data_IF_366803407427
#
_entry.id   IF_366803407427
#
_cell.length_a   1.000
_cell.length_b   1.000
_cell.length_c   1.000
_cell.angle_alpha   90.00
_cell.angle_beta   90.00
_cell.angle_gamma   90.00
#
_symmetry.space_group_name_H-M   'P 1'
#
loop_
_entity.id
_entity.type
_entity.pdbx_description
1 polymer ?
#
# COMPACT_ATOMS: atom_id res chain seq x y z
N UNK A 1 -23.98 -28.47 56.41
CA UNK A 1 -22.81 -28.62 55.48
C UNK A 1 -23.13 -28.09 53.98
N UNK A 2 -22.86 -26.59 54.19
CA UNK A 2 -23.29 -25.83 52.85
C UNK A 2 -22.59 -24.21 53.21
N UNK A 3 -20.86 -24.47 52.97
CA UNK A 3 -20.00 -23.59 52.67
C UNK A 3 -19.04 -23.05 51.97
N UNK A 4 -18.99 -23.66 50.84
CA UNK A 4 -17.92 -24.03 50.26
C UNK A 4 -18.49 -24.09 48.63
N UNK A 5 -19.83 -23.87 48.26
CA UNK A 5 -20.13 -23.99 46.63
C UNK A 5 -20.06 -22.46 46.46
N UNK A 6 -20.37 -21.31 47.08
CA UNK A 6 -19.65 -19.81 46.87
C UNK A 6 -18.35 -19.61 46.10
N UNK A 7 -17.44 -20.14 46.82
CA UNK A 7 -16.14 -19.96 47.07
C UNK A 7 -15.37 -20.73 45.45
N UNK A 8 -16.14 -21.65 45.15
CA UNK A 8 -15.82 -21.56 43.44
C UNK A 8 -16.27 -21.30 42.39
N UNK A 9 -17.73 -20.80 42.81
CA UNK A 9 -18.35 -19.74 41.57
C UNK A 9 -17.40 -18.83 41.44
N UNK A 10 -17.16 -18.08 42.62
CA UNK A 10 -16.45 -16.92 42.42
C UNK A 10 -14.64 -17.03 41.98
N UNK A 11 -14.10 -18.21 41.53
CA UNK A 11 -12.91 -18.12 41.26
C UNK A 11 -12.84 -18.36 39.87
N UNK A 12 -14.27 -19.47 39.65
CA UNK A 12 -14.27 -19.59 38.11
C UNK A 12 -14.78 -18.33 37.21
N UNK A 13 -15.96 -17.86 37.61
CA UNK A 13 -16.26 -16.31 36.91
C UNK A 13 -14.92 -15.62 37.11
N UNK A 14 -14.08 -15.48 37.80
CA UNK A 14 -12.79 -14.45 37.83
C UNK A 14 -11.99 -14.56 36.89
N UNK A 15 -11.49 -16.29 36.59
CA UNK A 15 -10.62 -16.53 35.72
C UNK A 15 -11.46 -16.82 34.45
N UNK A 16 -12.34 -16.94 34.31
CA UNK A 16 -13.17 -16.79 32.94
C UNK A 16 -13.32 -15.07 32.34
N UNK A 17 -13.28 -14.26 33.50
CA UNK A 17 -13.29 -12.59 32.94
C UNK A 17 -11.94 -12.47 32.99
N UNK A 18 -11.10 -12.80 33.56
CA UNK A 18 -9.14 -12.59 33.04
C UNK A 18 -8.89 -13.37 31.45
N UNK A 19 -9.93 -14.65 31.53
CA UNK A 19 -9.10 -15.37 30.32
C UNK A 19 -10.28 -15.05 28.62
N UNK A 20 -11.25 -13.72 29.32
CA UNK A 20 -11.77 -13.33 27.93
C UNK A 20 -11.14 -11.75 27.61
N UNK A 21 -10.62 -11.08 29.26
CA UNK A 21 -9.67 -9.80 28.74
C UNK A 21 -8.63 -9.89 28.42
N UNK A 22 -7.64 -11.10 28.90
CA UNK A 22 -6.55 -11.53 27.80
C UNK A 22 -6.85 -12.24 26.49
N UNK A 23 -8.11 -12.94 26.05
CA UNK A 23 -8.14 -12.97 24.86
C UNK A 23 -8.47 -11.78 24.22
N UNK A 24 -9.03 -11.21 24.84
CA UNK A 24 -9.28 -9.76 23.96
C UNK A 24 -8.23 -8.23 24.14
N UNK A 25 -7.01 -8.79 25.09
CA UNK A 25 -5.58 -8.28 24.92
C UNK A 25 -5.08 -8.70 23.63
N UNK A 26 -5.06 -10.02 23.46
CA UNK A 26 -4.06 -10.60 22.47
C UNK A 26 -4.64 -10.61 20.76
N UNK A 27 -6.07 -10.56 20.80
CA UNK A 27 -6.95 -9.85 19.69
C UNK A 27 -6.26 -8.36 19.24
N UNK A 28 -5.67 -7.63 20.19
CA UNK A 28 -5.72 -6.31 20.45
C UNK A 28 -3.89 -6.18 20.50
N UNK A 29 -3.37 -7.11 19.44
CA UNK A 29 -1.79 -6.66 19.07
C UNK A 29 -1.74 -5.96 18.03
N UNK A 30 -1.92 -4.66 17.96
CA UNK A 30 -1.31 -3.59 16.92
C UNK A 30 -0.52 -4.18 15.89
N UNK A 31 -0.76 -4.40 14.55
CA UNK A 31 0.22 -4.47 13.39
C UNK A 31 1.27 -4.25 13.86
N UNK A 32 1.27 -2.77 14.16
CA UNK A 32 2.75 -1.76 14.17
C UNK A 32 2.66 -1.58 15.30
N UNK A 33 3.72 -1.49 16.35
CA UNK A 33 3.91 -0.83 17.74
C UNK A 33 4.45 -0.03 17.32
N UNK A 34 4.02 1.24 18.23
CA UNK A 34 4.05 3.11 18.02
C UNK A 34 5.57 3.02 18.34
N UNK A 35 6.64 1.99 19.05
CA UNK A 35 7.92 2.26 18.84
C UNK A 35 8.70 1.94 17.40
N UNK A 36 8.17 1.16 16.94
CA UNK A 36 8.63 0.96 15.71
C UNK A 36 8.31 2.42 14.68
N UNK A 37 6.75 3.36 14.79
CA UNK A 37 6.91 4.05 13.92
C UNK A 37 6.93 5.19 14.90
N UNK A 38 7.77 5.17 15.71
CA UNK A 38 9.15 6.17 16.35
C UNK A 38 10.69 6.10 15.70
N UNK A 39 10.94 5.26 15.58
CA UNK A 39 12.12 4.87 15.04
C UNK A 39 12.42 4.65 13.59
N UNK A 40 10.88 4.35 12.89
CA UNK A 40 10.98 4.59 11.81
C UNK A 40 10.76 6.41 11.32
N UNK A 41 10.76 7.22 12.28
CA UNK A 41 10.21 8.80 11.90
C UNK A 41 9.64 9.40 11.85
N UNK A 42 8.01 8.17 11.51
CA UNK A 42 6.71 8.35 11.47
C UNK A 42 6.05 9.53 11.91
N UNK A 43 6.74 10.10 12.96
CA UNK A 43 6.05 11.13 13.89
C UNK A 43 6.58 12.19 13.02
N UNK A 44 7.13 12.44 12.08
CA UNK A 44 7.91 13.89 12.03
C UNK A 44 6.54 14.23 10.49
N UNK A 45 5.71 15.31 10.56
CA UNK A 45 4.89 16.00 9.53
C UNK A 45 5.99 16.87 8.91
N UNK A 46 5.10 17.83 8.08
CA UNK A 46 5.65 19.12 7.84
C UNK A 46 5.68 20.26 8.26
N UNK A 47 6.79 21.21 7.41
CA UNK A 47 6.91 22.19 8.34
C UNK A 47 5.61 23.48 8.49
N UNK A 48 5.40 24.13 9.72
CA UNK A 48 4.04 25.29 10.08
C UNK A 48 3.34 26.00 8.59
N UNK A 49 4.11 26.11 7.87
CA UNK A 49 3.83 26.77 6.92
C UNK A 49 3.17 26.27 5.87
N UNK A 50 3.47 25.01 5.69
CA UNK A 50 2.82 23.71 5.05
C UNK A 50 1.68 23.44 5.13
N UNK A 51 0.82 24.12 6.50
CA UNK A 51 0.03 23.35 6.83
C UNK A 51 -1.22 23.22 6.48
N UNK A 52 -2.11 22.33 6.54
CA UNK A 52 -3.14 21.71 6.21
C UNK A 52 -4.57 21.89 7.16
N UNK A 53 -5.55 22.38 6.94
CA UNK A 53 -6.54 22.24 8.30
C UNK A 53 -7.15 21.42 8.58
N UNK A 54 -7.46 20.64 7.54
CA UNK A 54 -7.73 18.54 7.02
C UNK A 54 -7.02 17.74 8.09
N UNK A 55 -5.27 18.44 8.52
CA UNK A 55 -5.00 17.42 9.29
C UNK A 55 -4.57 17.85 10.52
N UNK A 56 -5.41 19.07 11.50
CA UNK A 56 -5.63 19.53 12.16
C UNK A 56 -5.91 18.28 13.63
N UNK A 57 -6.75 17.67 13.14
CA UNK A 57 -7.28 16.11 14.48
C UNK A 57 -5.93 15.29 14.60
N UNK A 58 -5.65 15.58 13.74
CA UNK A 58 -4.20 14.46 13.76
C UNK A 58 -2.55 14.88 14.14
N UNK A 59 -2.83 16.24 14.43
CA UNK A 59 -1.28 16.81 14.83
C UNK A 59 -1.47 16.87 16.47
N UNK A 60 -0.44 16.57 16.88
CA UNK A 60 -0.08 16.07 18.68
C UNK A 60 0.00 17.51 19.51
N UNK A 61 1.52 18.02 18.16
CA UNK A 61 2.47 19.28 18.68
C UNK A 61 3.17 20.14 17.31
N UNK A 62 3.64 21.27 17.80
CA UNK A 62 4.70 21.92 16.75
C UNK A 62 5.58 21.81 17.86
N UNK A 63 7.06 21.65 17.53
CA UNK A 63 8.17 21.62 17.49
C UNK A 63 9.49 21.79 16.65
N UNK A 64 10.14 23.29 17.07
CA UNK A 64 11.06 23.80 16.10
C UNK A 64 10.76 24.08 14.85
N UNK A 65 9.22 23.97 14.06
CA UNK A 65 8.49 24.81 12.95
C UNK A 65 8.00 23.40 12.76
N UNK A 66 8.34 22.45 12.91
CA UNK A 66 7.59 21.34 12.52
C UNK A 66 6.44 20.97 13.07
N UNK A 67 5.63 20.27 12.64
CA UNK A 67 4.36 19.26 13.10
C UNK A 67 4.71 18.28 13.90
N UNK A 68 4.35 17.19 14.65
CA UNK A 68 4.26 16.36 15.28
C UNK A 68 2.94 15.62 15.03
N UNK A 69 2.97 14.46 14.40
CA UNK A 69 1.65 13.77 13.95
C UNK A 69 1.53 12.59 15.51
N UNK A 70 0.15 12.60 15.91
CA UNK A 70 -0.21 12.08 16.36
C UNK A 70 -0.12 10.72 16.52
N UNK A 71 0.35 9.57 16.86
CA UNK A 71 1.01 8.07 17.03
C UNK A 71 0.18 7.13 17.30
N UNK A 72 -0.37 7.92 18.25
CA UNK A 72 -1.94 6.74 18.57
C UNK A 72 -2.84 6.52 17.77
N UNK A 73 -3.26 7.84 17.28
CA UNK A 73 -4.21 7.65 16.25
C UNK A 73 -3.67 6.89 14.97
N UNK A 74 -2.65 7.27 14.37
CA UNK A 74 -2.11 6.19 13.56
C UNK A 74 -1.80 4.63 13.66
N UNK A 75 -1.57 4.21 14.78
CA UNK A 75 -1.61 2.71 15.07
C UNK A 75 -2.83 2.35 15.00
N UNK A 76 -4.28 2.99 14.99
CA UNK A 76 -5.44 2.87 15.34
C UNK A 76 -6.01 2.86 13.69
N UNK A 77 -5.30 3.49 12.82
CA UNK A 77 -5.90 3.53 11.72
C UNK A 77 -5.04 3.04 10.90
N UNK A 78 -4.06 2.49 10.91
CA UNK A 78 -3.16 1.51 10.39
C UNK A 78 -4.10 0.09 10.82
N UNK A 79 -3.69 -0.39 11.95
CA UNK A 79 -5.10 -1.90 12.35
C UNK A 79 -6.50 -1.66 11.33
N UNK A 80 -7.16 -0.43 11.07
CA UNK A 80 -8.44 -0.53 10.85
C UNK A 80 -7.95 -0.80 8.61
N UNK A 81 -6.95 -0.05 8.51
CA UNK A 81 -6.53 -0.61 6.98
C UNK A 81 -5.98 -1.76 6.71
N UNK A 82 -5.50 -2.79 7.51
CA UNK A 82 -4.61 -3.65 7.67
C UNK A 82 -5.70 -4.50 7.28
N UNK A 83 -7.08 -4.48 8.51
CA UNK A 83 -7.91 -5.60 8.30
C UNK A 83 -8.95 -5.03 7.09
N UNK A 84 -9.13 -4.04 6.77
CA UNK A 84 -9.85 -4.13 5.61
C UNK A 84 -9.02 -4.26 4.36
N UNK A 85 -7.93 -4.58 4.08
CA UNK A 85 -6.78 -4.83 3.25
C UNK A 85 -6.95 -6.73 3.40
N UNK A 86 -6.90 -6.90 4.44
CA UNK A 86 -6.79 -8.38 4.47
C UNK A 86 -8.37 -9.21 4.15
N UNK A 87 -9.35 -8.47 4.38
CA UNK A 87 -10.50 -8.82 3.96
C UNK A 87 -10.67 -8.93 2.61
N UNK A 88 -10.23 -8.17 1.65
CA UNK A 88 -10.36 -8.23 0.36
C UNK A 88 -9.64 -9.08 -0.32
N UNK A 89 -8.22 -9.45 0.80
CA UNK A 89 -7.49 -10.33 0.22
C UNK A 89 -8.02 -11.80 -0.01
N UNK A 90 -8.55 -11.99 1.77
CA UNK A 90 -9.52 -13.12 2.00
C UNK A 90 -10.27 -13.85 0.84
N UNK A 91 -11.03 -12.27 0.56
CA UNK A 91 -12.16 -12.38 -0.86
C UNK A 91 -11.71 -13.00 -2.09
N UNK A 92 -9.95 -12.70 -2.33
CA UNK A 92 -9.56 -13.06 -4.01
C UNK A 92 -9.25 -11.99 -4.02
N UNK A 93 -9.45 -10.78 -3.55
CA UNK A 93 -9.29 -9.41 -4.30
C UNK A 93 -7.90 -9.43 -4.37
N UNK A 94 -7.62 -8.22 -5.35
CA UNK A 94 -6.21 -7.79 -6.02
C UNK A 94 -5.78 -6.51 -6.12
N UNK A 95 -4.37 -5.78 -5.13
CA UNK A 95 -4.58 -5.02 -4.56
C UNK A 95 -3.82 -4.46 -5.92
N UNK A 96 -3.72 -2.71 -5.98
CA UNK A 96 -2.78 -1.95 -6.81
C UNK A 96 -2.04 -0.86 -6.09
N UNK A 97 -0.66 -1.07 -5.46
CA UNK A 97 0.41 -0.51 -4.89
C UNK A 97 0.63 0.82 -5.69
N UNK A 98 0.38 1.86 -5.37
CA UNK A 98 0.55 3.31 -5.75
C UNK A 98 1.74 3.99 -4.75
N UNK A 99 2.82 4.65 -5.30
CA UNK A 99 3.77 5.37 -4.72
C UNK A 99 4.80 5.91 -5.57
N UNK A 100 4.49 7.09 -6.43
CA UNK A 100 5.38 7.70 -7.14
C UNK A 100 6.77 8.54 -6.37
N UNK A 101 6.53 9.23 -5.47
CA UNK A 101 7.19 9.58 -4.30
C UNK A 101 8.66 8.95 -4.34
N UNK A 102 9.90 9.54 -4.72
CA UNK A 102 10.51 9.24 -4.66
C UNK A 102 11.06 8.01 -3.46
N UNK A 103 11.28 8.39 -2.64
CA UNK A 103 11.20 7.64 -0.77
C UNK A 103 10.46 6.39 -1.01
N UNK A 104 9.36 6.51 -1.92
CA UNK A 104 8.48 5.44 -1.74
C UNK A 104 8.53 4.13 -3.07
N UNK A 105 9.18 4.45 -4.07
CA UNK A 105 9.25 4.10 -5.07
C UNK A 105 9.93 2.28 -5.10
N UNK A 106 11.28 2.16 -4.58
CA UNK A 106 11.54 1.14 -4.25
C UNK A 106 11.26 0.14 -3.38
N UNK A 107 10.42 0.68 -2.31
CA UNK A 107 9.79 0.08 -1.07
C UNK A 107 8.28 -0.72 -1.65
N UNK A 108 7.91 0.27 -2.99
CA UNK A 108 6.44 -0.21 -3.09
C UNK A 108 6.25 -1.32 -4.52
N UNK A 109 7.79 -1.39 -4.77
CA UNK A 109 8.09 -1.96 -5.69
C UNK A 109 8.53 -3.68 -5.46
N UNK A 110 9.37 -3.35 -4.03
CA UNK A 110 9.65 -4.67 -3.52
C UNK A 110 8.56 -5.20 -3.17
N UNK A 111 7.90 -4.73 -2.32
CA UNK A 111 7.14 -5.59 -1.34
C UNK A 111 5.38 -5.70 -1.84
N UNK A 112 5.10 -5.03 -3.33
CA UNK A 112 4.12 -5.34 -4.24
C UNK A 112 4.78 -6.65 -4.79
N UNK A 113 5.97 -6.60 -5.59
CA UNK A 113 6.66 -8.12 -6.17
C UNK A 113 6.91 -9.36 -4.96
N UNK A 114 6.90 -9.19 -3.93
CA UNK A 114 7.13 -10.19 -2.52
C UNK A 114 5.45 -10.63 -2.77
N UNK A 115 4.68 -9.78 -2.62
CA UNK A 115 3.13 -10.23 -2.34
C UNK A 115 2.45 -10.63 -3.88
N UNK A 116 3.31 -10.51 -4.80
CA UNK A 116 2.17 -10.86 -6.22
C UNK A 116 1.59 -9.99 -6.39
N UNK A 117 1.49 -8.41 -6.09
CA UNK A 117 0.21 -7.93 -5.83
C UNK A 117 0.99 -6.58 -7.17
N UNK A 118 -0.23 -6.09 -8.10
CA UNK A 118 0.38 -5.21 -8.78
C UNK A 118 0.83 -3.44 -8.20
N UNK A 119 1.67 -2.82 -8.84
CA UNK A 119 2.11 -1.44 -8.46
C UNK A 119 2.65 -0.53 -9.64
N UNK A 120 2.37 0.74 -9.24
CA UNK A 120 2.73 1.82 -10.21
C UNK A 120 3.78 2.50 -8.99
N UNK A 121 4.81 2.92 -9.34
CA UNK A 121 5.79 3.42 -8.52
C UNK A 121 7.00 4.13 -9.46
N UNK A 122 6.68 4.67 -10.67
CA UNK A 122 6.69 6.05 -11.59
C UNK A 122 6.30 6.99 -11.83
N UNK A 123 5.15 6.91 -12.40
CA UNK A 123 4.00 8.10 -12.29
C UNK A 123 2.61 7.77 -12.68
N UNK A 124 1.49 7.69 -12.00
CA UNK A 124 0.51 7.55 -12.30
C UNK A 124 -0.32 8.50 -13.55
N UNK A 125 -0.60 7.68 -14.43
CA UNK A 125 -1.16 7.68 -15.53
C UNK A 125 -2.63 8.41 -15.17
N UNK A 126 -3.15 9.90 -16.15
CA UNK A 126 -4.32 9.68 -16.18
C UNK A 126 -5.59 8.44 -16.64
N UNK A 127 -6.53 8.65 -16.01
CA UNK A 127 -7.27 7.22 -16.86
C UNK A 127 -6.65 6.02 -16.74
N UNK A 128 -5.67 5.88 -15.97
CA UNK A 128 -5.10 4.28 -15.45
C UNK A 128 -6.44 3.13 -15.15
N UNK A 129 -7.18 3.62 -15.16
CA UNK A 129 -8.18 2.81 -14.43
C UNK A 129 -9.73 3.39 -15.13
N UNK A 130 -9.74 4.16 -15.25
CA UNK A 130 -11.82 4.94 -16.23
C UNK A 130 -11.14 4.69 -17.70
N UNK A 131 -10.00 4.51 -18.08
CA UNK A 131 -9.48 4.29 -19.65
C UNK A 131 -8.87 2.94 -19.50
N UNK A 132 -9.28 1.90 -18.53
CA UNK A 132 -7.97 0.71 -18.66
C UNK A 132 -8.01 0.00 -19.60
N UNK A 133 -8.89 -0.26 -20.73
CA UNK A 133 -8.71 -0.13 -22.31
C UNK A 133 -7.62 -0.17 -22.97
N UNK A 134 -7.81 1.44 -22.65
CA UNK A 134 -6.41 2.06 -23.64
C UNK A 134 -5.26 1.77 -23.05
N UNK A 135 -5.28 1.28 -21.59
CA UNK A 135 -4.25 1.00 -20.69
C UNK A 135 -3.59 -0.27 -21.51
N UNK A 136 -4.50 -1.40 -21.29
CA UNK A 136 -4.33 -2.69 -21.99
C UNK A 136 -3.76 -2.44 -23.25
N UNK A 137 -4.14 -1.85 -24.24
CA UNK A 137 -3.53 -1.78 -25.83
C UNK A 137 -2.39 -1.12 -25.03
N UNK A 138 -2.08 -0.29 -24.72
CA UNK A 138 -0.49 0.14 -24.65
C UNK A 138 0.63 -0.95 -23.69
N UNK A 139 0.26 -2.01 -22.84
CA UNK A 139 0.97 -3.07 -22.44
C UNK A 139 0.90 -3.93 -23.51
N UNK A 140 -0.82 -4.47 -24.21
CA UNK A 140 -0.23 -5.25 -25.16
C UNK A 140 0.92 -4.51 -26.33
N UNK A 141 1.08 -3.36 -26.49
CA UNK A 141 2.12 -2.62 -27.36
C UNK A 141 3.22 -3.22 -26.84
N UNK A 142 3.53 -3.10 -25.79
CA UNK A 142 4.19 -3.61 -24.97
C UNK A 142 5.08 -5.23 -25.05
N UNK A 143 4.50 -6.01 -24.75
CA UNK A 143 4.56 -7.35 -25.25
C UNK A 143 5.06 -7.61 -26.43
N UNK A 144 3.90 -7.19 -27.51
CA UNK A 144 4.43 -7.13 -29.16
C UNK A 144 5.74 -7.18 -29.08
N UNK A 145 6.24 -5.82 -28.35
CA UNK A 145 7.81 -5.16 -29.09
C UNK A 145 8.41 -6.20 -28.60
N UNK A 146 8.15 -7.02 -27.10
CA UNK A 146 9.45 -8.21 -26.47
C UNK A 146 9.27 -8.98 -27.44
N UNK A 147 8.06 -9.80 -27.80
CA UNK A 147 7.92 -10.92 -28.86
C UNK A 147 8.76 -10.17 -30.12
N UNK A 148 8.31 -8.72 -30.66
CA UNK A 148 9.57 -8.77 -32.00
C UNK A 148 11.07 -9.10 -31.45
N UNK A 149 11.25 -8.57 -30.22
CA UNK A 149 13.09 -8.65 -29.82
C UNK A 149 13.43 -10.45 -29.78
N UNK A 150 12.25 -10.99 -28.77
CA UNK A 150 12.63 -12.43 -29.09
C UNK A 150 12.85 -13.07 -30.19
N UNK A 151 11.47 -12.84 -30.80
CA UNK A 151 11.55 -13.68 -32.69
C UNK A 151 12.83 -13.36 -33.76
N UNK A 152 13.72 -12.44 -32.92
CA UNK A 152 14.51 -11.84 -33.91
C UNK A 152 14.40 -10.34 -35.15
N UNK A 153 12.91 -10.63 -35.17
CA UNK A 153 12.40 -9.32 -35.92
C UNK A 153 13.12 -7.99 -36.11
N UNK A 154 13.64 -7.57 -35.20
CA UNK A 154 14.87 -6.38 -34.83
C UNK A 154 16.09 -6.54 -36.17
N UNK A 155 16.45 -7.52 -36.39
CA UNK A 155 17.87 -7.48 -37.20
C UNK A 155 17.30 -7.55 -38.65
N UNK A 156 15.72 -7.42 -39.05
CA UNK A 156 14.93 -7.10 -40.63
C UNK A 156 14.87 -5.82 -40.69
N UNK A 157 14.62 -5.20 -39.42
CA UNK A 157 14.37 -3.42 -39.10
C UNK A 157 15.32 -2.25 -39.48
N UNK A 158 15.05 -1.41 -40.09
CA UNK A 158 16.25 -0.68 -39.49
C UNK A 158 16.69 0.05 -38.63
N UNK A 159 17.81 0.09 -38.22
CA UNK A 159 18.63 0.90 -37.20
C UNK A 159 17.95 1.58 -36.36
N UNK A 160 17.47 2.82 -37.24
CA UNK A 160 16.88 4.44 -36.70
C UNK A 160 15.19 3.69 -36.27
N UNK A 161 14.90 2.52 -36.86
CA UNK A 161 13.36 2.31 -36.14
C UNK A 161 13.37 1.24 -35.47
N UNK A 162 14.41 0.41 -35.14
CA UNK A 162 14.50 -0.27 -34.04
C UNK A 162 15.14 0.19 -32.61
N UNK A 163 15.91 1.30 -32.83
CA UNK A 163 16.13 2.27 -31.78
C UNK A 163 14.82 2.71 -31.34
N UNK A 164 13.52 3.55 -32.21
CA UNK A 164 12.80 4.00 -31.58
C UNK A 164 11.55 2.78 -30.80
N UNK A 165 11.92 1.65 -31.07
CA UNK A 165 10.64 1.14 -30.85
C UNK A 165 11.47 0.68 -29.35
N UNK A 166 12.73 0.50 -29.10
CA UNK A 166 13.75 0.39 -27.61
C UNK A 166 13.39 1.53 -26.66
N UNK A 167 13.65 2.24 -27.25
CA UNK A 167 13.15 3.71 -26.62
C UNK A 167 11.50 3.27 -26.22
N UNK A 168 10.91 2.81 -26.84
CA UNK A 168 9.23 3.30 -26.72
C UNK A 168 8.65 2.11 -25.83
N UNK A 169 9.53 0.68 -25.83
CA UNK A 169 10.09 -0.14 -24.62
C UNK A 169 10.26 0.17 -23.47
N UNK A 170 11.34 1.29 -23.24
CA UNK A 170 11.68 1.19 -22.05
C UNK A 170 10.97 2.33 -21.74
N UNK A 171 10.37 3.32 -22.06
CA UNK A 171 8.96 4.15 -21.96
C UNK A 171 7.89 3.46 -20.76
N UNK A 172 7.58 1.91 -21.85
CA UNK A 172 6.34 1.66 -21.35
C UNK A 172 6.81 0.19 -19.79
N UNK A 173 7.91 0.18 -20.24
CA UNK A 173 8.33 -0.78 -19.21
C UNK A 173 8.06 0.02 -17.92
N UNK A 174 8.96 1.02 -17.96
CA UNK A 174 9.13 2.13 -16.82
C UNK A 174 7.57 2.51 -15.97
N UNK A 175 6.41 3.11 -16.73
CA UNK A 175 5.19 3.44 -16.39
C UNK A 175 4.61 2.40 -16.36
N UNK A 176 4.53 0.98 -17.09
CA UNK A 176 3.14 0.38 -16.71
C UNK A 176 4.08 -1.33 -16.92
N UNK A 177 4.91 -1.56 -16.61
CA UNK A 177 5.94 -2.90 -15.79
C UNK A 177 4.93 -3.70 -15.03
N UNK A 178 4.81 -2.50 -14.17
CA UNK A 178 4.89 -3.86 -12.78
C UNK A 178 2.87 -3.43 -12.56
N UNK A 179 2.13 -3.17 -14.05
CA UNK A 179 0.69 -3.99 -14.00
C UNK A 179 0.66 -4.28 -15.39
N UNK A 180 2.07 -4.83 -15.88
CA UNK A 180 2.08 -5.97 -17.20
C UNK A 180 0.63 -7.00 -16.98
N UNK A 181 0.34 -7.51 -16.49
CA UNK A 181 0.14 -9.18 -15.82
C UNK A 181 -1.64 -8.59 -15.24
N UNK A 182 -2.02 -7.16 -14.99
CA UNK A 182 -3.23 -6.90 -14.53
C UNK A 182 -4.31 -7.31 -15.77
N UNK A 183 -5.24 -7.91 -15.35
CA UNK A 183 -6.13 -8.37 -16.51
C UNK A 183 -7.24 -7.70 -16.23
N UNK A 184 -7.88 -7.36 -15.13
CA UNK A 184 -8.49 -6.63 -14.63
C UNK A 184 -8.24 -5.43 -14.02
N UNK A 185 -9.20 -4.85 -13.57
CA UNK A 185 -9.11 -3.50 -12.69
C UNK A 185 -9.16 -4.13 -11.13
N UNK A 186 -8.21 -3.51 -10.18
CA UNK A 186 -7.75 -4.17 -9.23
C UNK A 186 -9.51 -3.54 -8.18
N UNK A 187 -9.41 -4.41 -7.23
CA UNK A 187 -10.46 -4.48 -6.03
C UNK A 187 -10.24 -3.07 -5.02
N UNK A 188 -8.70 -3.32 -4.74
CA UNK A 188 -8.40 -2.15 -4.09
C UNK A 188 -7.25 -1.38 -4.60
N UNK A 189 -7.11 -0.45 -3.89
CA UNK A 189 -5.84 0.69 -4.45
C UNK A 189 -5.05 1.35 -3.33
N UNK A 190 -3.88 0.75 -3.14
CA UNK A 190 -3.25 0.91 -1.56
C UNK A 190 -2.18 2.62 -2.11
N UNK A 191 -2.36 3.87 -1.66
CA UNK A 191 -2.00 4.97 -1.99
C UNK A 191 -0.96 5.98 -1.07
N UNK A 192 -0.06 5.61 -1.03
CA UNK A 192 1.32 6.45 -0.39
C UNK A 192 1.04 7.97 -0.08
N UNK A 193 1.10 8.41 -1.64
CA UNK A 193 1.07 10.06 -1.04
C UNK A 193 -0.33 10.19 -1.70
N UNK A 194 -1.77 10.68 -1.24
CA UNK A 194 -2.97 11.35 -2.24
C UNK A 194 -3.06 12.16 -2.47
N UNK A 195 -2.15 13.28 -2.11
CA UNK A 195 -2.26 14.71 -2.44
C UNK A 195 -1.58 14.46 -4.14
N UNK A 196 0.02 13.97 -4.05
CA UNK A 196 0.51 13.74 -5.26
C UNK A 196 0.10 13.31 -6.33
N UNK A 197 -0.94 11.99 -6.49
CA UNK A 197 -1.55 11.13 -6.76
C UNK A 197 -2.91 11.52 -7.27
N UNK A 198 -3.25 12.61 -6.88
CA UNK A 198 -4.39 13.60 -7.40
C UNK A 198 -5.41 13.46 -8.79
N UNK A 199 -5.18 12.58 -9.73
CA UNK A 199 -5.58 12.99 -11.15
C UNK A 199 -7.28 11.97 -11.20
#
# INVERSE_FOLDING_TARGET
MWSNAGALYGSYCSRKHMDEQNQMEERKMSVISMKQLLEAGVHFGHQTRRWNPKMAPYIYTERNGIYIIDLQKSVGKVDEAYNAVADIVANGGTILFVGTKKQAQDAIRTEAERCGMYYVNERWLGGMLTNFKTIQSRIGKLKSIEKMEEDGTFERLPKKEVLALKKLQEKLEKNLGGIKEMKRIPDAIFIVDTKKERI
#
